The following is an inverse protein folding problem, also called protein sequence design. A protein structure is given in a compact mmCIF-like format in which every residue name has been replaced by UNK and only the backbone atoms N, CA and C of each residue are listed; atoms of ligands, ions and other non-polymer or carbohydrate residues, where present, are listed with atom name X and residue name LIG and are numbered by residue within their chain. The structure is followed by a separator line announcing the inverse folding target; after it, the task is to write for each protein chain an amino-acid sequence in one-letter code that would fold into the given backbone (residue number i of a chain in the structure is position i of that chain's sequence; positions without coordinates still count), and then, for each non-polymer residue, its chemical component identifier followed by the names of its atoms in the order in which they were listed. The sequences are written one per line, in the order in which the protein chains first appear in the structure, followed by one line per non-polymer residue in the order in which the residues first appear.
data_IF_133389114408
#
_entry.id   IF_133389114408
#
_cell.length_a   1.000
_cell.length_b   1.000
_cell.length_c   1.000
_cell.angle_alpha   90.00
_cell.angle_beta   90.00
_cell.angle_gamma   90.00
#
_symmetry.space_group_name_H-M   'P 1'
#
loop_
_entity.id
_entity.type
_entity.pdbx_description
1 polymer ?
#
# COMPACT_ATOMS: atom_id res chain seq x y z
N UNK A 1 25.12 18.63 -16.80
CA UNK A 1 24.98 17.33 -16.24
C UNK A 1 23.38 17.09 -16.66
N UNK A 2 23.37 16.09 -17.13
CA UNK A 2 21.74 15.34 -17.24
C UNK A 2 21.55 15.35 -16.08
N UNK A 3 19.85 15.47 -16.01
CA UNK A 3 19.62 15.16 -14.54
C UNK A 3 18.65 14.05 -14.77
N UNK A 4 18.76 12.97 -13.71
CA UNK A 4 18.09 11.40 -13.68
C UNK A 4 16.77 11.87 -13.85
N UNK A 5 15.68 11.29 -14.88
CA UNK A 5 14.18 11.55 -14.34
C UNK A 5 13.90 11.27 -13.61
N UNK A 6 12.78 11.72 -12.21
CA UNK A 6 12.32 11.88 -11.01
C UNK A 6 11.76 10.40 -10.98
N UNK A 7 11.89 9.39 -10.39
CA UNK A 7 11.48 8.25 -9.79
C UNK A 7 10.24 8.63 -9.30
N UNK A 8 9.34 6.96 -10.37
CA UNK A 8 7.54 7.29 -10.23
C UNK A 8 6.82 6.47 -8.89
N UNK A 9 7.77 5.94 -7.58
CA UNK A 9 7.52 5.32 -6.91
C UNK A 9 8.19 6.40 -5.66
N UNK A 10 8.72 7.17 -5.58
CA UNK A 10 9.42 7.75 -4.65
C UNK A 10 8.75 9.15 -4.34
N UNK A 11 8.54 8.96 -3.23
CA UNK A 11 7.26 10.26 -2.94
C UNK A 11 7.86 11.14 -1.74
N UNK A 12 8.44 12.71 -1.98
CA UNK A 12 9.21 12.63 -0.76
C UNK A 12 7.96 13.29 0.08
N UNK A 13 8.53 13.59 1.58
CA UNK A 13 7.05 13.73 2.42
C UNK A 13 7.52 15.64 2.48
N UNK A 14 6.48 16.40 2.09
CA UNK A 14 6.45 17.67 2.41
C UNK A 14 5.89 17.91 3.28
N UNK A 15 6.55 18.62 4.51
CA UNK A 15 6.33 18.76 6.08
C UNK A 15 5.02 20.29 5.80
N UNK A 16 4.88 21.15 4.16
CA UNK A 16 3.87 21.71 4.41
C UNK A 16 2.38 21.38 4.53
N UNK A 17 2.28 20.19 4.40
CA UNK A 17 1.06 19.67 4.57
C UNK A 17 0.91 19.11 5.45
N UNK A 18 -0.60 19.11 5.99
CA UNK A 18 -0.72 18.60 8.03
C UNK A 18 -0.68 17.46 7.83
N UNK A 19 -1.40 16.46 6.55
CA UNK A 19 -1.39 14.81 6.58
C UNK A 19 -0.02 14.01 6.88
N UNK A 20 1.05 14.83 6.39
CA UNK A 20 2.57 14.34 6.22
C UNK A 20 3.25 14.24 7.51
N UNK A 21 2.79 15.41 8.55
CA UNK A 21 3.20 15.58 9.61
C UNK A 21 2.68 14.30 10.26
N UNK A 22 1.45 13.91 10.26
CA UNK A 22 0.34 13.10 11.25
C UNK A 22 1.16 11.75 10.46
N UNK A 23 1.23 11.69 9.38
CA UNK A 23 1.95 10.65 9.31
C UNK A 23 3.08 10.01 9.58
N UNK A 24 3.95 11.31 10.08
CA UNK A 24 5.32 10.85 10.56
C UNK A 24 5.33 10.97 12.14
N UNK A 25 4.67 11.70 12.75
CA UNK A 25 4.23 12.45 14.27
C UNK A 25 3.66 10.38 14.81
N UNK A 26 2.40 10.65 13.99
CA UNK A 26 1.88 9.21 14.17
C UNK A 26 2.77 7.74 13.93
N UNK A 27 3.15 7.66 12.78
CA UNK A 27 4.26 6.39 12.92
C UNK A 27 5.43 6.58 14.03
N UNK A 28 5.92 7.62 14.40
CA UNK A 28 6.91 7.84 15.49
C UNK A 28 5.88 7.09 16.45
N UNK A 29 4.91 7.77 17.28
CA UNK A 29 3.70 7.26 18.24
C UNK A 29 3.37 5.58 18.26
N UNK A 30 3.06 5.25 17.19
CA UNK A 30 3.32 3.67 17.08
C UNK A 30 4.77 3.01 17.22
N UNK A 31 5.75 3.43 16.76
CA UNK A 31 7.09 3.18 17.20
C UNK A 31 7.01 2.97 18.58
N UNK A 32 6.73 4.19 19.28
CA UNK A 32 7.40 4.11 21.13
C UNK A 32 6.17 3.40 21.48
N UNK A 33 4.92 3.24 21.07
CA UNK A 33 3.94 2.37 21.70
C UNK A 33 4.09 0.90 21.70
N UNK A 34 4.64 0.91 20.21
CA UNK A 34 4.78 -0.80 19.70
C UNK A 34 5.89 -1.54 20.95
N UNK A 35 6.95 -0.48 20.89
CA UNK A 35 8.09 -0.84 21.71
C UNK A 35 8.22 -0.92 23.41
N UNK A 36 7.14 -0.22 23.81
CA UNK A 36 6.77 -0.38 25.26
C UNK A 36 5.92 -1.61 25.38
N UNK A 37 5.17 -1.48 23.94
CA UNK A 37 4.09 -3.09 24.39
C UNK A 37 5.10 -4.02 24.12
N UNK A 38 6.16 -4.68 23.14
CA UNK A 38 6.06 -5.80 22.57
C UNK A 38 8.22 -6.14 23.11
N UNK A 39 8.50 -5.12 23.67
CA UNK A 39 9.88 -4.89 24.37
C UNK A 39 11.17 -5.00 22.97
N UNK A 40 10.64 -5.31 22.22
CA UNK A 40 11.50 -5.49 20.70
C UNK A 40 11.47 -3.84 19.56
N UNK A 41 12.63 -3.83 19.67
CA UNK A 41 12.82 -2.93 18.71
C UNK A 41 12.34 -3.30 17.31
N UNK A 42 12.68 -4.86 16.62
CA UNK A 42 12.49 -4.90 15.45
C UNK A 42 11.09 -5.14 14.95
N UNK A 43 10.41 -5.67 16.11
CA UNK A 43 8.78 -5.91 15.69
C UNK A 43 8.25 -4.15 16.01
N UNK A 44 8.52 -3.06 16.56
CA UNK A 44 8.24 -1.62 17.12
C UNK A 44 8.63 -1.43 15.28
N UNK A 45 9.75 -0.81 15.11
CA UNK A 45 9.60 -0.65 13.65
C UNK A 45 8.90 -1.21 12.48
N UNK A 46 8.67 -2.52 12.80
CA UNK A 46 7.79 -3.76 11.81
C UNK A 46 5.85 -2.58 11.97
N UNK A 47 5.75 -2.80 13.28
CA UNK A 47 4.43 -2.01 13.24
C UNK A 47 4.37 -0.69 12.60
N UNK A 48 5.42 0.17 13.31
CA UNK A 48 5.28 1.43 13.24
C UNK A 48 5.25 1.68 11.14
N UNK A 49 6.40 0.95 10.60
CA UNK A 49 6.10 0.50 9.15
C UNK A 49 4.86 0.49 8.25
N UNK A 50 4.14 -0.69 9.06
CA UNK A 50 2.91 -0.92 8.93
C UNK A 50 2.16 -0.25 8.92
N UNK A 51 1.86 1.08 9.71
CA UNK A 51 0.87 1.82 9.79
C UNK A 51 1.03 3.05 9.02
N UNK A 52 2.74 3.03 8.67
CA UNK A 52 3.00 4.42 7.69
C UNK A 52 2.71 4.01 6.30
N UNK A 53 3.01 2.54 6.40
CA UNK A 53 2.15 2.25 4.52
C UNK A 53 0.80 1.82 4.51
N UNK A 54 -0.18 1.71 5.74
CA UNK A 54 -1.95 2.03 5.07
C UNK A 54 -1.99 3.65 5.16
N UNK A 55 -1.33 4.43 5.88
CA UNK A 55 -1.55 5.81 5.95
C UNK A 55 -1.04 5.91 4.45
N UNK A 56 0.00 5.73 3.70
CA UNK A 56 0.22 6.05 2.46
C UNK A 56 -0.44 5.42 1.54
N UNK A 57 -0.89 3.96 1.71
CA UNK A 57 -1.93 3.24 0.68
C UNK A 57 -3.22 4.26 0.76
N UNK A 58 -3.86 4.19 2.08
CA UNK A 58 -5.49 5.58 1.72
C UNK A 58 -5.07 6.73 0.88
N UNK A 59 -3.83 7.17 1.10
CA UNK A 59 -3.45 8.76 0.16
C UNK A 59 -3.42 8.48 -1.20
N UNK A 60 -3.14 6.73 -2.02
CA UNK A 60 -3.26 5.86 -3.03
C UNK A 60 -4.65 5.82 -3.48
N UNK A 61 -5.26 4.74 -2.57
CA UNK A 61 -7.00 4.91 -2.74
C UNK A 61 -7.62 6.15 -2.60
N UNK A 62 -7.04 7.11 -2.17
CA UNK A 62 -8.28 8.45 -1.63
C UNK A 62 -7.28 9.83 -1.95
N UNK A 63 -7.13 10.17 -2.91
CA UNK A 63 -5.59 11.53 -2.86
C UNK A 63 -6.87 12.48 -2.69
N UNK A 64 -7.75 12.93 -2.52
CA UNK A 64 -9.00 13.87 -2.03
C UNK A 64 -9.24 14.06 -0.87
N UNK A 65 -9.25 13.05 0.04
CA UNK A 65 -9.51 13.38 1.51
C UNK A 65 -8.43 12.73 2.53
N UNK A 66 -7.41 13.72 2.84
CA UNK A 66 -6.94 13.29 3.78
C UNK A 66 -6.90 12.95 4.92
N UNK A 67 -7.67 12.99 5.72
CA UNK A 67 -8.36 12.41 6.66
C UNK A 67 -8.61 10.93 7.01
N UNK A 68 -9.14 10.45 5.71
CA UNK A 68 -8.98 8.47 5.69
C UNK A 68 -7.68 7.82 5.93
N UNK A 69 -6.96 8.49 5.67
CA UNK A 69 -5.37 8.29 5.35
C UNK A 69 -4.89 8.34 6.79
N UNK A 70 -5.34 9.57 7.84
CA UNK A 70 -4.96 9.87 8.75
C UNK A 70 -5.54 8.79 10.00
N UNK A 71 -6.80 8.21 9.63
CA UNK A 71 -7.40 7.22 10.04
C UNK A 71 -7.15 6.16 9.78
N UNK A 72 -6.59 5.67 8.65
CA UNK A 72 -6.11 4.38 8.43
C UNK A 72 -4.97 3.98 9.56
N UNK A 73 -3.95 4.90 9.65
CA UNK A 73 -2.91 4.98 10.77
C UNK A 73 -3.14 4.22 12.25
N UNK A 74 -4.03 4.98 12.89
CA UNK A 74 -4.46 4.24 14.15
C UNK A 74 -4.81 2.91 13.63
N UNK A 75 -5.75 2.58 12.75
CA UNK A 75 -6.66 1.33 12.21
C UNK A 75 -5.51 0.21 12.16
N UNK A 76 -4.55 0.75 11.26
CA UNK A 76 -3.69 -0.48 11.07
C UNK A 76 -2.70 -0.78 12.61
N UNK A 77 -2.49 0.07 13.45
CA UNK A 77 -1.82 -0.15 14.83
C UNK A 77 -2.45 -0.86 15.04
N UNK A 78 -3.83 -1.20 15.69
CA UNK A 78 -4.61 -2.04 16.37
C UNK A 78 -4.73 -3.29 15.88
N UNK A 79 -4.71 -3.43 14.59
CA UNK A 79 -4.73 -4.49 13.62
C UNK A 79 -3.34 -5.16 13.50
N UNK A 80 -2.47 -4.66 13.71
CA UNK A 80 -1.12 -5.15 13.98
C UNK A 80 0.02 -5.49 15.02
N UNK A 81 -0.44 -4.46 16.22
CA UNK A 81 0.48 -4.13 16.99
C UNK A 81 0.73 -5.64 18.02
N UNK A 82 -0.56 -6.81 17.70
CA UNK A 82 -0.87 -7.87 18.86
C UNK A 82 -0.26 -8.97 17.77
N UNK A 83 0.33 -8.54 16.22
CA UNK A 83 0.67 -10.21 15.86
C UNK A 83 1.99 -9.76 15.17
N UNK A 84 2.37 -10.44 14.83
CA UNK A 84 4.21 -10.68 13.66
C UNK A 84 4.01 -9.69 12.79
N UNK A 85 3.67 -7.80 13.00
CA UNK A 85 3.44 -7.41 11.45
C UNK A 85 4.87 -7.73 10.47
N UNK A 86 4.65 -7.71 9.43
CA UNK A 86 5.71 -7.72 8.41
C UNK A 86 5.33 -6.59 7.03
N UNK A 87 5.77 -5.44 7.22
CA UNK A 87 5.75 -4.48 6.08
C UNK A 87 5.70 -4.83 4.58
N UNK A 88 6.83 -5.79 4.02
CA UNK A 88 7.16 -6.02 3.17
C UNK A 88 6.41 -6.25 1.93
N UNK A 89 5.18 -6.95 2.67
CA UNK A 89 4.06 -7.18 1.13
C UNK A 89 3.55 -5.88 1.47
N UNK A 90 2.92 -5.41 2.02
CA UNK A 90 2.48 -3.79 2.27
C UNK A 90 3.20 -2.75 1.57
N UNK A 91 4.99 -3.02 1.56
CA UNK A 91 5.28 -1.96 0.71
C UNK A 91 5.35 -2.20 -0.80
N UNK A 92 5.15 -3.12 -0.65
CA UNK A 92 5.19 -3.68 -2.64
C UNK A 92 3.91 -3.64 -3.49
N UNK A 93 2.60 -3.58 -2.14
CA UNK A 93 1.74 -3.24 -2.41
C UNK A 93 1.44 -1.82 -3.06
N UNK A 94 1.78 -1.14 -1.62
CA UNK A 94 1.60 0.51 -1.92
C UNK A 94 2.41 0.85 -2.67
N UNK A 95 3.71 0.62 -3.74
CA UNK A 95 4.01 0.85 -4.94
C UNK A 95 3.74 0.32 -5.91
N UNK A 96 3.16 -0.72 -5.77
CA UNK A 96 2.03 -1.18 -6.64
C UNK A 96 0.78 -0.35 -7.12
N UNK A 97 0.18 -0.15 -6.25
CA UNK A 97 -0.87 1.05 -6.29
C UNK A 97 -0.66 1.85 -6.47
N UNK A 98 0.43 3.11 -6.29
CA UNK A 98 0.70 4.07 -6.65
C UNK A 98 1.65 4.15 -7.90
N UNK A 99 1.81 3.17 -8.78
CA UNK A 99 1.97 3.17 -9.84
C UNK A 99 0.40 2.99 -10.77
N UNK A 100 -0.16 2.46 -10.08
CA UNK A 100 -1.75 2.41 -11.03
C UNK A 100 -2.31 3.47 -10.44
N UNK A 101 -2.35 3.73 -9.70
CA UNK A 101 -3.15 5.15 -8.92
C UNK A 101 -2.24 6.28 -10.33
N UNK A 102 -1.50 6.71 -10.41
CA UNK A 102 -0.48 7.48 -11.01
C UNK A 102 -0.44 8.82 -10.58
N UNK A 103 -0.16 9.10 -9.18
CA UNK A 103 -0.52 10.28 -8.27
C UNK A 103 0.89 11.05 -8.43
N UNK A 104 1.74 10.44 -8.79
CA UNK A 104 3.27 11.38 -9.11
C UNK A 104 2.87 11.81 -10.37
N UNK A 105 2.62 11.55 -11.68
CA UNK A 105 2.42 12.02 -12.78
C UNK A 105 3.48 11.67 -13.43
N UNK A 106 4.23 10.97 -13.28
CA UNK A 106 5.69 10.58 -13.82
C UNK A 106 4.93 9.03 -14.31
N UNK A 107 6.04 8.79 -14.95
CA UNK A 107 6.53 7.65 -16.03
C UNK A 107 7.77 6.33 -15.24
N UNK A 108 6.68 5.21 -14.74
CA UNK A 108 7.74 4.59 -14.25
C UNK A 108 9.65 4.34 -14.88
N UNK A 109 10.76 4.88 -14.19
CA UNK A 109 11.80 4.41 -14.58
C UNK A 109 12.36 3.31 -14.54
N UNK A 110 13.52 2.82 -15.23
CA UNK A 110 14.46 1.44 -15.24
C UNK A 110 14.70 1.27 -13.32
N UNK A 111 14.40 2.88 -12.81
CA UNK A 111 15.17 2.19 -11.47
C UNK A 111 13.97 1.75 -10.44
N UNK A 112 12.69 2.48 -11.06
CA UNK A 112 11.62 2.08 -10.22
C UNK A 112 11.46 0.41 -10.38
N UNK A 113 11.53 0.04 -12.20
CA UNK A 113 11.40 -1.01 -12.50
C UNK A 113 12.27 -2.38 -11.88
N UNK A 114 13.24 -1.91 -11.38
CA UNK A 114 14.74 -2.49 -10.84
C UNK A 114 13.99 -2.83 -8.98
N UNK A 115 13.54 -1.57 -8.77
CA UNK A 115 12.73 -1.48 -6.66
C UNK A 115 11.74 -1.88 -7.09
N UNK A 116 11.07 -2.41 -7.96
CA UNK A 116 9.63 -3.39 -8.06
C UNK A 116 10.17 -4.59 -8.33
N UNK A 117 11.31 -4.79 -9.00
CA UNK A 117 11.79 -6.54 -9.16
C UNK A 117 12.17 -6.67 -7.55
N UNK A 118 12.77 -6.15 -7.14
CA UNK A 118 13.51 -6.28 -5.77
C UNK A 118 12.52 -6.44 -4.73
N UNK A 119 11.44 -5.58 -4.41
CA UNK A 119 10.08 -5.63 -3.89
C UNK A 119 9.14 -7.02 -4.01
N UNK A 120 9.36 -7.55 -5.07
CA UNK A 120 8.50 -8.84 -5.67
C UNK A 120 9.27 -10.04 -5.01
N UNK A 121 10.62 -9.80 -5.30
CA UNK A 121 11.44 -10.76 -4.92
C UNK A 121 11.49 -11.12 -3.57
N UNK A 122 11.75 -9.84 -2.16
CA UNK A 122 11.74 -9.91 -1.05
C UNK A 122 10.61 -10.19 -0.19
N UNK A 123 9.47 -9.88 -1.17
CA UNK A 123 7.66 -10.40 -0.79
C UNK A 123 7.29 -11.59 -0.99
N UNK A 124 8.27 -11.86 -1.80
CA UNK A 124 7.97 -13.82 -2.10
C UNK A 124 8.84 -14.69 -1.46
N UNK A 125 9.85 -13.87 -1.00
CA UNK A 125 10.86 -14.51 -0.14
C UNK A 125 9.91 -14.71 1.75
N UNK A 126 9.91 -13.48 1.98
CA UNK A 126 9.57 -13.05 3.33
C UNK A 126 7.72 -12.89 3.78
N UNK A 127 7.43 -12.51 2.61
CA UNK A 127 5.62 -12.60 2.54
C UNK A 127 5.01 -12.98 2.20
N UNK A 128 5.13 -13.77 1.22
CA UNK A 128 4.70 -14.82 0.61
C UNK A 128 4.03 -14.69 -0.88
N UNK A 129 3.97 -15.45 -1.82
CA UNK A 129 3.68 -15.17 -3.09
C UNK A 129 2.39 -13.81 -3.44
N UNK A 130 1.44 -13.78 -2.83
CA UNK A 130 0.11 -13.07 -2.63
C UNK A 130 1.22 -11.37 -2.57
N UNK A 131 1.96 -11.32 -1.75
CA UNK A 131 2.56 -9.85 -1.30
C UNK A 131 3.46 -9.34 -2.54
N UNK A 132 3.73 -10.34 -3.56
CA UNK A 132 4.59 -10.07 -4.63
C UNK A 132 3.60 -10.09 -5.48
N UNK A 133 2.65 -10.27 -5.98
CA UNK A 133 1.87 -10.04 -7.26
C UNK A 133 1.42 -8.81 -7.75
N UNK A 134 1.28 -7.88 -6.73
CA UNK A 134 0.81 -6.78 -7.25
C UNK A 134 2.28 -6.07 -7.37
N UNK A 135 3.26 -5.68 -7.17
CA UNK A 135 4.48 -5.21 -7.36
C UNK A 135 4.78 -5.70 -8.59
N UNK A 136 4.69 -7.31 -8.81
CA UNK A 136 4.78 -7.99 -10.16
C UNK A 136 3.87 -7.38 -11.13
N UNK A 137 2.61 -7.57 -11.16
CA UNK A 137 1.67 -7.39 -11.83
C UNK A 137 1.75 -5.46 -12.50
N UNK A 138 1.72 -4.86 -11.55
CA UNK A 138 1.56 -2.79 -11.72
C UNK A 138 2.09 -2.83 -13.13
N UNK A 139 3.38 -3.33 -13.59
CA UNK A 139 3.62 -2.67 -14.71
C UNK A 139 2.98 -2.85 -16.16
N UNK A 140 2.34 -3.94 -16.06
CA UNK A 140 2.00 -4.93 -16.61
C UNK A 140 0.43 -3.98 -16.76
N UNK A 141 -0.51 -3.98 -15.49
CA UNK A 141 -1.45 -3.55 -15.82
C UNK A 141 -1.74 -2.03 -16.09
N UNK A 142 -0.61 -1.29 -15.99
CA UNK A 142 -0.38 0.34 -16.38
C UNK A 142 -0.58 0.75 -17.62
N UNK A 143 -0.13 -0.60 -18.37
CA UNK A 143 -0.14 -0.32 -19.67
C UNK A 143 1.41 0.19 -20.22
N UNK A 144 2.38 0.13 -19.48
CA UNK A 144 3.89 0.19 -19.52
C UNK A 144 4.82 -1.21 -19.65
N UNK A 145 4.62 -1.66 -20.99
CA UNK A 145 4.94 -3.37 -21.34
C UNK A 145 6.55 -3.45 -21.25
N UNK A 146 6.98 -2.54 -22.06
CA UNK A 146 8.18 -2.72 -21.97
C UNK A 146 9.38 -3.76 -21.00
N UNK A 147 9.13 -2.90 -19.70
CA UNK A 147 10.00 -3.80 -18.85
C UNK A 147 8.98 -4.57 -17.48
N UNK A 148 7.97 -4.81 -17.56
CA UNK A 148 6.91 -5.49 -16.78
C UNK A 148 7.25 -6.99 -16.83
N UNK A 149 7.90 -7.46 -17.50
CA UNK A 149 8.28 -9.18 -17.70
C UNK A 149 9.36 -9.33 -16.53
N UNK A 150 10.30 -8.35 -15.93
CA UNK A 150 11.15 -7.93 -15.21
C UNK A 150 10.85 -8.15 -14.27
N UNK A 151 10.00 -7.18 -13.59
CA UNK A 151 9.17 -7.54 -12.22
C UNK A 151 8.67 -8.26 -11.97
N UNK A 152 8.06 -9.58 -12.93
CA UNK A 152 7.69 -11.09 -12.63
C UNK A 152 8.70 -11.74 -12.32
N UNK A 153 9.95 -11.65 -12.83
CA UNK A 153 11.24 -12.89 -12.38
C UNK A 153 11.18 -12.68 -10.85
N UNK A 154 10.70 -12.00 -9.93
CA UNK A 154 10.86 -11.70 -8.40
C UNK A 154 9.80 -12.77 -8.38
N UNK A 155 8.93 -13.48 -8.47
CA UNK A 155 8.02 -14.56 -8.07
C UNK A 155 8.95 -15.84 -8.44
N UNK A 156 9.91 -15.66 -8.87
CA UNK A 156 11.00 -16.73 -8.60
C UNK A 156 11.62 -16.97 -7.40
N UNK A 157 11.55 -15.86 -6.97
CA UNK A 157 12.33 -16.20 -5.49
C UNK A 157 11.94 -17.17 -4.31
N UNK A 158 12.62 -18.40 -4.39
CA UNK A 158 11.80 -19.32 -3.34
C UNK A 158 11.22 -18.56 -1.84
N UNK A 159 10.29 -19.07 -1.57
CA UNK A 159 9.75 -18.62 -0.26
C UNK A 159 10.67 -19.25 1.20
N UNK A 160 10.45 -17.96 1.78
CA UNK A 160 10.95 -18.64 3.29
C UNK A 160 9.64 -19.09 4.08
N UNK A 161 8.88 -20.72 4.59
CA UNK A 161 8.29 -20.60 5.52
C UNK A 161 8.09 -19.93 5.67
N UNK A 162 6.19 -18.98 6.10
CA UNK A 162 5.90 -18.35 7.53
C UNK A 162 5.60 -18.76 7.95
N UNK A 163 5.37 -18.30 9.78
CA UNK A 163 5.14 -18.16 10.67
C UNK A 163 3.74 -18.08 10.63
N UNK A 164 2.97 -18.91 10.78
CA UNK A 164 1.32 -19.16 10.68
C UNK A 164 0.85 -18.27 12.00
N UNK A 165 1.00 -16.77 12.16
CA UNK A 165 0.63 -15.79 12.90
C UNK A 165 -1.00 -15.89 12.57
N UNK A 166 -1.47 -16.31 14.34
CA UNK A 166 -3.30 -15.59 14.11
C UNK A 166 -3.09 -14.22 14.73
N UNK A 167 -3.81 -14.13 13.14
CA UNK A 167 -4.83 -12.55 12.50
C UNK A 167 -6.16 -12.85 12.31
N UNK A 168 -6.82 -11.68 12.96
CA UNK A 168 -8.31 -12.02 12.65
C UNK A 168 -8.87 -11.27 11.29
N UNK A 169 -9.33 -12.83 10.45
CA UNK A 169 -9.78 -12.57 9.12
C UNK A 169 -10.62 -11.52 8.55
N UNK A 170 -11.97 -10.83 10.21
CA UNK A 170 -12.41 -9.64 9.98
C UNK A 170 -12.15 -8.44 9.46
N UNK A 171 -11.05 -7.81 9.64
CA UNK A 171 -10.76 -6.66 8.91
C UNK A 171 -11.15 -6.75 7.16
N UNK A 172 -9.83 -7.95 6.82
CA UNK A 172 -10.39 -8.14 5.33
C UNK A 172 -11.73 -8.20 5.13
N UNK A 173 -12.20 -9.27 5.39
CA UNK A 173 -14.06 -9.66 5.22
C UNK A 173 -14.62 -8.16 5.05
N UNK A 174 -14.04 -7.03 6.26
CA UNK A 174 -14.97 -5.66 6.21
C UNK A 174 -14.85 -4.76 5.09
N UNK A 175 -13.60 -4.63 5.29
CA UNK A 175 -12.88 -4.39 3.29
C UNK A 175 -13.40 -4.54 2.90
N UNK A 176 -13.42 -6.04 2.30
CA UNK A 176 -14.02 -7.00 0.78
C UNK A 176 -15.66 -6.30 1.10
N UNK A 177 -16.73 -6.21 2.65
CA UNK A 177 -18.00 -6.09 1.99
C UNK A 177 -18.14 -4.73 1.62
N UNK A 178 -17.23 -3.65 1.81
CA UNK A 178 -17.33 -2.01 1.34
C UNK A 178 -17.19 -2.14 -0.47
N UNK A 179 -16.69 -3.15 -0.83
CA UNK A 179 -16.25 -3.19 -2.12
C UNK A 179 -16.92 -2.60 -3.09
N UNK A 180 -18.43 -2.72 -2.77
CA UNK A 180 -19.06 -2.37 -3.96
C UNK A 180 -19.66 -0.38 -3.76
N UNK A 181 -18.91 0.40 -2.75
CA UNK A 181 -18.68 1.33 -2.36
C UNK A 181 -17.37 1.81 -3.02
N UNK A 182 -16.41 1.17 -2.73
CA UNK A 182 -15.12 1.56 -3.18
C UNK A 182 -15.20 1.43 -4.40
N UNK A 183 -15.37 0.51 -5.65
CA UNK A 183 -15.27 0.62 -6.89
C UNK A 183 -16.14 1.55 -8.05
N UNK A 184 -16.91 2.78 -6.77
CA UNK A 184 -17.91 3.23 -7.54
C UNK A 184 -16.95 4.16 -8.60
N UNK A 185 -17.53 4.68 -9.69
CA UNK A 185 -16.65 6.00 -10.13
C UNK A 185 -17.02 7.00 -9.20
N UNK A 186 -15.74 8.01 -9.37
CA UNK A 186 -15.73 9.70 -8.43
C UNK A 186 -14.41 10.45 -9.58
N UNK A 187 -14.85 11.38 -9.45
CA UNK A 187 -14.45 12.39 -9.86
C UNK A 187 -13.02 12.81 -8.48
N UNK A 188 -11.83 12.57 -9.70
CA UNK A 188 -10.53 13.53 -8.97
C UNK A 188 -10.69 14.22 -8.60
N UNK A 189 -10.12 15.90 -7.73
CA UNK A 189 -10.10 16.78 -7.79
C UNK A 189 -7.89 17.13 -7.73
N UNK A 190 -7.69 16.21 -6.85
CA UNK A 190 -6.36 15.96 -6.59
C UNK A 190 -5.46 16.35 -7.93
N UNK A 191 -4.44 17.25 -7.53
CA UNK A 191 -3.18 16.91 -9.15
C UNK A 191 -2.20 16.03 -8.80
N UNK A 192 -1.71 15.51 -9.71
CA UNK A 192 -0.36 14.74 -9.48
C UNK A 192 0.56 15.53 -8.76
N UNK A 193 1.55 14.92 -8.56
CA UNK A 193 2.66 15.54 -7.30
C UNK A 193 3.54 16.39 -7.60
N UNK A 194 4.27 15.89 -9.33
CA UNK A 194 5.13 16.26 -10.26
C UNK A 194 4.76 16.74 -11.86
N UNK A 195 3.34 16.32 -12.44
CA UNK A 195 3.03 16.74 -13.20
C UNK A 195 1.76 17.77 -12.85
N UNK A 196 1.53 18.92 -14.35
CA UNK A 196 0.72 19.90 -14.04
C UNK A 196 -0.48 19.05 -14.78
N UNK A 197 -0.97 18.11 -14.20
CA UNK A 197 -2.65 17.42 -14.41
C UNK A 197 -2.65 17.04 -13.72
N UNK A 198 -3.99 16.62 -13.18
CA UNK A 198 -4.70 15.74 -12.68
C UNK A 198 -5.06 14.17 -12.42
N UNK A 199 -5.45 14.25 -11.56
CA UNK A 199 -4.91 12.33 -11.24
C UNK A 199 -6.41 11.58 -11.99
N UNK A 200 -6.04 10.94 -12.78
CA UNK A 200 -7.34 10.51 -13.51
C UNK A 200 -8.32 9.46 -12.67
N UNK A 201 -9.10 9.50 -12.73
CA UNK A 201 -10.50 9.03 -12.15
C UNK A 201 -10.21 7.20 -12.13
N UNK A 202 -10.01 7.11 -13.51
CA UNK A 202 -9.86 5.18 -13.91
C UNK A 202 -8.64 4.99 -13.34
N UNK A 203 -7.16 5.79 -13.25
CA UNK A 203 -6.47 4.96 -12.71
C UNK A 203 -6.37 4.84 -11.04
N UNK A 204 -7.09 5.92 -10.15
CA UNK A 204 -7.50 5.48 -9.26
C UNK A 204 -8.72 4.47 -8.94
N UNK A 205 -9.69 4.13 -9.49
CA UNK A 205 -10.76 3.18 -10.08
C UNK A 205 -9.98 1.68 -10.09
N UNK A 206 -9.10 1.98 -10.52
CA UNK A 206 -8.42 0.71 -11.42
C UNK A 206 -7.44 0.20 -9.94
N UNK A 207 -6.79 1.26 -9.22
CA UNK A 207 -5.87 0.97 -7.75
C UNK A 207 -7.19 0.46 -6.74
N UNK A 208 -8.17 1.00 -6.61
CA UNK A 208 -9.32 0.51 -5.94
C UNK A 208 -9.22 -0.94 -6.05
N UNK A 209 -9.54 -1.57 -7.23
CA UNK A 209 -10.07 -2.78 -7.71
C UNK A 209 -9.28 -3.90 -7.42
N UNK A 210 -7.83 -3.40 -7.83
CA UNK A 210 -6.28 -4.04 -7.41
C UNK A 210 -6.24 -4.22 -6.21
N UNK A 211 -6.53 -3.41 -5.15
CA UNK A 211 -6.62 -3.25 -3.86
C UNK A 211 -7.44 -4.54 -3.16
N UNK A 212 -8.77 -4.41 -3.69
CA UNK A 212 -9.48 -5.36 -3.18
C UNK A 212 -9.58 -7.08 -3.90
N UNK A 213 -8.88 -7.32 -4.99
CA UNK A 213 -8.36 -8.19 -5.84
C UNK A 213 -7.27 -8.87 -4.67
N UNK A 214 -6.05 -7.85 -4.03
CA UNK A 214 -5.02 -8.42 -3.08
C UNK A 214 -5.58 -9.13 -2.34
N UNK A 215 -6.84 -8.54 -1.32
CA UNK A 215 -7.71 -8.59 -0.43
C UNK A 215 -8.40 -10.06 -0.38
N UNK A 216 -9.00 -9.97 -1.82
CA UNK A 216 -9.79 -11.23 -1.80
C UNK A 216 -8.60 -12.22 -2.11
N UNK A 217 -7.75 -12.62 -2.88
CA UNK A 217 -6.63 -13.35 -2.64
C UNK A 217 -5.87 -13.68 -1.48
N UNK A 218 -5.76 -12.84 -0.38
CA UNK A 218 -5.77 -13.15 0.76
C UNK A 218 -6.35 -13.68 1.71
N UNK A 219 -7.90 -13.63 1.46
CA UNK A 219 -8.58 -14.70 2.07
C UNK A 219 -8.77 -15.89 1.39
N UNK A 220 -8.63 -16.31 0.44
CA UNK A 220 -9.05 -17.02 -0.74
C UNK A 220 -7.25 -17.95 -0.01
N UNK A 221 -6.07 -17.48 0.30
CA UNK A 221 -4.90 -18.28 0.44
C UNK A 221 -4.57 -18.24 2.11
N UNK A 222 -5.61 -17.92 3.31
CA UNK A 222 -5.68 -17.57 4.24
C UNK A 222 -4.25 -16.90 5.00
N UNK A 223 -3.58 -15.92 4.27
CA UNK A 223 -2.71 -15.09 4.27
C UNK A 223 -3.14 -13.50 4.76
N UNK A 224 -4.23 -13.05 5.53
CA UNK A 224 -4.57 -12.13 5.66
C UNK A 224 -3.76 -11.23 6.29
N UNK A 225 -3.24 -11.60 7.53
CA UNK A 225 -2.52 -10.95 8.61
C UNK A 225 -1.04 -10.28 7.69
N UNK A 226 -0.87 -10.79 6.49
CA UNK A 226 -0.22 -9.64 5.80
C UNK A 226 -0.09 -8.50 4.95
N UNK A 227 -2.01 -8.45 4.84
CA UNK A 227 -2.93 -7.61 4.22
C UNK A 227 -3.67 -6.75 5.32
N UNK A 228 -3.07 -6.55 6.40
CA UNK A 228 -3.65 -6.24 7.45
C UNK A 228 -3.54 -3.99 7.31
N UNK A 229 -2.50 -3.63 7.07
CA UNK A 229 -2.46 -2.43 6.65
C UNK A 229 -2.88 -2.10 5.09
N UNK A 230 -3.45 -3.02 4.13
CA UNK A 230 -4.40 -2.81 2.81
C UNK A 230 -5.13 -2.70 3.57
N UNK A 231 -6.14 -3.53 4.48
CA UNK A 231 -7.33 -3.40 4.62
C UNK A 231 -7.71 -2.25 5.93
N UNK A 232 -6.81 -1.95 6.32
CA UNK A 232 -7.11 -0.51 7.24
C UNK A 232 -7.45 0.60 6.27
N UNK A 233 -6.79 0.52 5.07
CA UNK A 233 -6.55 1.53 4.25
C UNK A 233 -8.00 1.44 3.55
N UNK A 234 -8.03 0.23 2.95
CA UNK A 234 -9.71 -0.34 2.18
C UNK A 234 -10.63 0.53 3.01
N UNK A 235 -10.78 0.15 4.53
CA UNK A 235 -11.95 0.52 5.50
C UNK A 235 -11.93 1.79 5.66
N UNK A 236 -10.79 2.68 5.86
CA UNK A 236 -11.48 3.82 6.18
C UNK A 236 -11.93 4.52 4.48
N UNK A 237 -11.28 4.43 3.49
CA UNK A 237 -11.69 4.89 2.51
C UNK A 237 -13.13 3.92 1.74
N UNK A 238 -13.18 3.06 2.05
CA UNK A 238 -14.73 2.06 2.01
C UNK A 238 -15.51 3.01 2.70
N UNK A 239 -15.63 3.33 3.96
CA UNK A 239 -16.59 3.94 4.81
C UNK A 239 -16.96 5.21 4.75
N UNK A 240 -15.85 5.93 4.47
CA UNK A 240 -15.82 6.87 3.45
C UNK A 240 -17.10 7.55 2.27
N UNK A 241 -16.44 6.60 1.60
CA UNK A 241 -17.98 6.48 0.66
C UNK A 241 -18.57 5.88 0.51
N UNK A 242 -19.22 4.88 1.55
CA UNK A 242 -20.35 5.08 2.69
C UNK A 242 -21.08 6.09 2.47
N UNK A 243 -20.47 7.12 3.19
CA UNK A 243 -21.08 8.32 4.13
C UNK A 243 -21.23 8.89 3.14
N UNK A 244 -20.55 9.04 2.01
CA UNK A 244 -20.60 10.31 0.82
C UNK A 244 -20.38 9.89 -0.47
N UNK A 245 -21.58 9.51 -1.18
CA UNK A 245 -21.81 8.89 -2.42
C UNK A 245 -21.63 9.67 -3.43
#
# INVERSE_FOLDING_TARGET
MPTMPPSALARPLDFTHSSNRVAVLGSLGALLLARRRTGSWKEAVNVAGACFLAWATARELDPDHPWTANLALPLAFMLVVRGAANPLPAAGTMSGLRMLAGTTGEAPTPVDTAAMLAQTGLSARFGGRLGALLPALAPWLSQRQETAALSLLGLLVPPVPASTGGGSVWPVLGALALAPWLIRPESIASSCDRAARPVRDSDVQQARSAALAVLGAAVLSRRHQAQQPLAAAVLTVGLRRLTSP
#
